data_IF_580561767715
#
_entry.id   IF_580561767715
#
_cell.length_a   1.000
_cell.length_b   1.000
_cell.length_c   1.000
_cell.angle_alpha   90.00
_cell.angle_beta   90.00
_cell.angle_gamma   90.00
#
_symmetry.space_group_name_H-M   'P 1'
#
loop_
_entity.id
_entity.type
_entity.pdbx_description
1 polymer ?
#
# COMPACT_ATOMS: atom_id res chain seq x y z
N UNK A 1 34.90 6.38 48.21
CA UNK A 1 34.10 5.91 47.19
C UNK A 1 34.49 5.59 45.74
N UNK A 2 34.42 4.50 45.06
CA UNK A 2 34.94 4.40 43.89
C UNK A 2 34.56 5.09 42.44
N UNK A 3 35.67 5.83 41.67
CA UNK A 3 34.88 6.47 40.51
C UNK A 3 33.93 5.53 39.31
N UNK A 4 34.88 4.57 39.30
CA UNK A 4 33.90 3.26 38.42
C UNK A 4 32.93 3.14 39.07
N UNK A 5 31.94 2.78 40.77
CA UNK A 5 30.70 2.90 40.60
C UNK A 5 29.46 4.20 40.56
N UNK A 6 30.36 4.91 40.81
CA UNK A 6 29.50 6.91 40.55
C UNK A 6 29.01 6.71 38.90
N UNK A 7 29.92 5.71 38.34
CA UNK A 7 29.91 5.90 36.63
C UNK A 7 28.96 5.06 36.21
N UNK A 8 28.80 4.11 36.45
CA UNK A 8 28.18 2.64 36.88
C UNK A 8 26.68 3.32 36.85
N UNK A 9 26.18 3.97 38.33
CA UNK A 9 25.03 4.20 38.65
C UNK A 9 24.69 5.37 37.66
N UNK A 10 25.27 6.10 37.29
CA UNK A 10 25.39 7.48 36.34
C UNK A 10 24.36 6.57 35.01
N UNK A 11 25.01 6.08 34.46
CA UNK A 11 24.89 4.65 33.12
C UNK A 11 23.69 4.06 33.38
N UNK A 12 23.18 3.60 34.78
CA UNK A 12 22.23 2.61 34.75
C UNK A 12 20.99 3.52 35.05
N UNK A 13 21.64 4.75 35.35
CA UNK A 13 20.16 5.44 35.62
C UNK A 13 19.68 6.43 33.98
N UNK A 14 20.67 7.06 33.44
CA UNK A 14 20.42 6.96 32.23
C UNK A 14 19.30 6.08 31.28
N UNK A 15 20.22 4.94 31.50
CA UNK A 15 19.98 3.41 30.88
C UNK A 15 17.95 3.18 31.13
N UNK A 16 17.50 3.78 32.01
CA UNK A 16 16.00 3.35 32.83
C UNK A 16 14.97 4.10 31.44
N UNK A 17 14.37 3.47 30.84
CA UNK A 17 12.98 3.99 30.03
C UNK A 17 12.04 4.80 30.85
N UNK A 18 11.99 5.98 30.44
CA UNK A 18 11.05 6.71 31.36
C UNK A 18 10.07 5.95 30.61
N UNK A 19 8.48 5.77 31.85
CA UNK A 19 7.27 5.31 31.77
C UNK A 19 6.23 6.26 30.74
N UNK A 20 6.79 6.51 29.37
CA UNK A 20 6.19 7.60 28.46
C UNK A 20 4.56 7.17 28.42
N UNK A 21 3.80 7.64 28.15
CA UNK A 21 2.25 8.00 28.00
C UNK A 21 2.18 7.66 26.78
N UNK A 22 1.73 6.15 26.90
CA UNK A 22 1.62 5.21 25.54
C UNK A 22 0.71 5.91 23.79
N UNK A 23 0.18 6.96 24.92
CA UNK A 23 -1.06 7.16 23.51
C UNK A 23 -0.14 8.10 22.56
N UNK A 24 1.19 8.73 22.75
CA UNK A 24 1.89 9.21 21.54
C UNK A 24 3.11 8.14 21.38
N UNK A 25 3.24 7.42 21.50
CA UNK A 25 4.03 5.93 20.87
C UNK A 25 3.29 5.41 19.88
N UNK A 26 1.76 5.43 20.49
CA UNK A 26 0.72 4.35 19.43
C UNK A 26 0.80 5.24 17.57
N UNK A 27 1.36 6.53 17.73
CA UNK A 27 0.98 7.61 16.83
C UNK A 27 1.81 7.15 15.29
N UNK A 28 2.92 7.02 16.16
CA UNK A 28 4.49 6.94 15.95
C UNK A 28 5.23 5.33 14.91
N UNK A 29 4.02 4.18 15.60
CA UNK A 29 4.36 3.16 14.98
C UNK A 29 3.67 2.68 13.85
N UNK A 30 4.80 3.25 12.69
CA UNK A 30 4.24 2.41 11.63
C UNK A 30 4.35 1.24 11.22
N UNK A 31 3.41 0.52 11.08
CA UNK A 31 2.81 -0.55 10.90
C UNK A 31 2.98 -1.29 9.82
N UNK A 32 2.89 -0.71 8.47
CA UNK A 32 3.41 -0.84 7.55
C UNK A 32 4.86 -0.94 6.99
N UNK A 33 5.26 -2.32 6.87
CA UNK A 33 6.68 -2.30 6.32
C UNK A 33 7.31 -1.11 5.18
N UNK A 34 8.07 -0.61 5.16
CA UNK A 34 8.36 0.46 3.55
C UNK A 34 8.11 -0.37 2.53
N UNK A 35 8.62 -1.38 3.00
CA UNK A 35 8.11 -2.40 1.68
C UNK A 35 6.82 -2.97 0.90
N UNK A 36 6.21 -3.12 1.98
CA UNK A 36 5.04 -3.26 1.39
C UNK A 36 3.65 -2.03 1.55
N UNK A 37 4.83 -0.97 1.77
CA UNK A 37 4.15 0.24 1.36
C UNK A 37 4.20 0.56 -0.28
N UNK A 38 5.89 0.14 -0.65
CA UNK A 38 6.08 0.27 -1.80
C UNK A 38 5.57 -0.68 -2.60
N UNK A 39 5.24 -1.95 -2.52
CA UNK A 39 4.36 -2.86 -3.10
C UNK A 39 2.91 -2.41 -3.05
N UNK A 40 2.52 -2.06 -2.41
CA UNK A 40 0.88 -1.51 -2.78
C UNK A 40 1.27 -0.24 -3.59
N UNK A 41 1.59 0.22 -3.42
CA UNK A 41 1.79 1.76 -4.40
C UNK A 41 2.42 1.13 -5.77
N UNK A 42 2.93 0.18 -6.04
CA UNK A 42 3.08 -0.43 -7.49
C UNK A 42 2.38 -1.03 -7.96
N UNK A 43 2.00 -1.97 -7.01
CA UNK A 43 0.91 -2.74 -7.43
C UNK A 43 -0.69 -2.27 -7.71
N UNK A 44 -0.98 -1.23 -7.06
CA UNK A 44 -2.17 -0.03 -7.24
C UNK A 44 -1.79 0.94 -8.25
N UNK A 45 -1.07 1.26 -7.87
CA UNK A 45 -0.77 2.80 -8.45
C UNK A 45 0.16 2.55 -10.17
N UNK A 46 0.84 1.29 -10.22
CA UNK A 46 0.87 1.16 -12.21
C UNK A 46 -0.28 1.08 -12.60
N UNK A 47 -1.30 0.11 -12.99
CA UNK A 47 -2.40 -0.40 -13.40
C UNK A 47 -3.03 1.06 -13.25
N UNK A 48 -3.42 1.82 -12.19
CA UNK A 48 -4.59 2.96 -12.72
C UNK A 48 -3.89 4.19 -13.03
N UNK A 49 -2.32 4.03 -13.12
CA UNK A 49 -1.39 5.28 -13.95
C UNK A 49 -1.86 3.97 -15.38
N UNK A 50 -1.24 3.45 -16.00
CA UNK A 50 -2.44 2.44 -17.38
C UNK A 50 -3.40 2.73 -17.63
N UNK A 51 -4.34 2.98 -16.70
CA UNK A 51 -5.75 3.37 -17.30
C UNK A 51 -5.75 4.68 -17.43
N UNK A 52 -5.49 5.02 -16.61
CA UNK A 52 -5.49 6.78 -16.91
C UNK A 52 -4.77 6.98 -18.41
N UNK A 53 -3.68 6.41 -18.15
CA UNK A 53 -2.90 7.12 -20.13
C UNK A 53 -3.63 6.17 -20.97
N UNK A 54 -4.05 4.84 -20.70
CA UNK A 54 -5.23 4.68 -22.09
C UNK A 54 -6.22 5.27 -22.14
N UNK A 55 -6.90 5.88 -21.27
CA UNK A 55 -8.44 6.64 -21.18
C UNK A 55 -7.77 8.26 -21.84
N UNK A 56 -6.34 8.45 -21.37
CA UNK A 56 -6.22 9.79 -22.27
C UNK A 56 -5.72 9.77 -23.52
N UNK A 57 -5.37 8.87 -24.09
CA UNK A 57 -5.36 8.32 -25.61
C UNK A 57 -6.61 8.13 -25.97
N UNK A 58 -7.56 7.39 -24.75
CA UNK A 58 -8.99 7.69 -25.77
C UNK A 58 -9.74 9.28 -26.02
N UNK A 59 -9.88 10.17 -24.80
CA UNK A 59 -10.18 11.67 -25.00
C UNK A 59 -9.41 12.42 -26.06
N UNK A 60 -8.07 11.94 -26.16
CA UNK A 60 -7.15 12.89 -26.92
C UNK A 60 -7.21 12.49 -28.56
N UNK A 61 -7.36 11.27 -29.09
CA UNK A 61 -7.25 11.19 -30.26
C UNK A 61 -8.53 11.50 -30.94
N UNK A 62 -9.47 11.72 -30.97
CA UNK A 62 -11.05 12.09 -31.45
C UNK A 62 -11.35 10.65 -31.77
N UNK A 63 -12.07 10.43 -32.57
CA UNK A 63 -13.18 9.05 -33.24
C UNK A 63 -12.23 8.22 -32.96
N UNK A 64 -12.26 6.89 -32.81
CA UNK A 64 -11.53 5.81 -32.47
C UNK A 64 -11.63 5.15 -34.20
N UNK A 65 -12.23 5.25 -35.42
CA UNK A 65 -12.52 5.26 -36.41
C UNK A 65 -13.06 6.23 -37.31
N UNK A 66 -12.24 6.08 -38.73
CA UNK A 66 -12.59 7.43 -39.32
C UNK A 66 -13.12 6.26 -40.79
N UNK A 67 -14.64 6.03 -40.95
CA UNK A 67 -14.75 5.28 -41.88
C UNK A 67 -15.42 6.05 -43.67
N UNK A 68 -14.17 6.80 -43.79
CA UNK A 68 -13.98 7.52 -45.14
C UNK A 68 -15.05 7.35 -45.61
N UNK A 69 -16.55 8.23 -45.12
CA UNK A 69 -17.90 8.76 -46.16
C UNK A 69 -17.72 8.98 -47.18
N UNK A 70 -18.46 8.99 -48.41
CA UNK A 70 -18.33 9.66 -49.71
C UNK A 70 -18.28 10.95 -49.66
N UNK A 71 -17.94 11.68 -50.76
CA UNK A 71 -17.95 12.93 -50.69
C UNK A 71 -19.19 14.10 -51.31
N UNK A 72 -20.08 13.35 -51.13
CA UNK A 72 -21.71 13.59 -51.43
C UNK A 72 -22.30 14.15 -49.86
N UNK A 73 -21.32 13.56 -48.69
CA UNK A 73 -22.22 13.46 -47.25
C UNK A 73 -21.83 14.87 -46.92
N UNK A 74 -23.10 15.32 -45.89
CA UNK A 74 -22.90 16.52 -45.01
C UNK A 74 -21.65 16.16 -43.91
N UNK A 75 -21.28 17.41 -43.24
CA UNK A 75 -20.41 16.69 -41.79
C UNK A 75 -20.89 16.27 -41.02
N UNK A 76 -22.54 16.46 -40.87
CA UNK A 76 -23.10 15.86 -39.64
C UNK A 76 -23.76 14.39 -39.85
N UNK A 77 -23.46 13.86 -41.17
CA UNK A 77 -24.13 12.67 -41.89
C UNK A 77 -22.58 11.79 -41.65
N UNK A 78 -21.68 12.64 -42.20
CA UNK A 78 -20.06 11.82 -41.58
C UNK A 78 -19.68 11.82 -40.68
N UNK A 79 -20.04 12.60 -39.92
CA UNK A 79 -20.21 11.95 -38.26
C UNK A 79 -21.07 10.80 -37.75
N UNK A 80 -22.17 10.86 -38.38
CA UNK A 80 -23.45 9.82 -37.97
C UNK A 80 -22.53 8.45 -38.32
N UNK A 81 -22.01 8.32 -39.87
CA UNK A 81 -21.64 7.12 -40.00
C UNK A 81 -20.79 6.38 -39.48
N UNK A 82 -19.53 7.78 -38.83
CA UNK A 82 -18.44 7.22 -37.75
C UNK A 82 -18.83 6.40 -36.56
N UNK A 83 -19.88 6.97 -35.87
CA UNK A 83 -20.53 6.04 -34.76
C UNK A 83 -21.27 5.37 -34.91
N UNK A 84 -21.70 5.11 -36.28
CA UNK A 84 -22.68 3.98 -36.49
C UNK A 84 -21.64 2.57 -37.11
N UNK A 85 -20.34 3.09 -37.24
CA UNK A 85 -19.71 2.13 -37.58
C UNK A 85 -19.01 1.56 -36.80
N UNK A 86 -18.53 2.97 -35.80
CA UNK A 86 -18.20 2.19 -34.39
C UNK A 86 -18.97 1.06 -33.70
N UNK A 87 -20.13 1.59 -33.71
CA UNK A 87 -21.44 0.86 -32.75
C UNK A 87 -21.48 -0.60 -33.60
N UNK A 88 -21.36 -0.78 -34.89
CA UNK A 88 -21.51 -1.95 -35.72
C UNK A 88 -20.51 -2.68 -34.79
N UNK A 89 -19.38 -2.30 -35.46
CA UNK A 89 -17.82 -3.00 -35.68
C UNK A 89 -17.94 -3.68 -34.01
N UNK A 90 -18.63 -3.26 -33.48
CA UNK A 90 -18.63 -4.14 -32.00
C UNK A 90 -19.46 -5.47 -31.94
N UNK A 91 -20.31 -5.91 -33.00
CA UNK A 91 -22.12 -6.45 -32.83
C UNK A 91 -21.67 -7.57 -34.26
N UNK A 92 -20.83 -7.73 -35.23
CA UNK A 92 -20.48 -7.97 -35.98
C UNK A 92 -19.85 -8.05 -36.97
N UNK A 93 -18.81 -9.26 -37.87
CA UNK A 93 -18.59 -9.80 -38.79
C UNK A 93 -19.29 -10.91 -39.23
N UNK A 94 -19.91 -10.76 -40.58
CA UNK A 94 -20.39 -12.07 -40.93
C UNK A 94 -19.34 -11.96 -42.33
N UNK A 95 -18.94 -13.26 -42.71
CA UNK A 95 -18.70 -13.36 -44.35
C UNK A 95 -19.65 -13.94 -44.95
N UNK A 96 -19.72 -13.37 -46.48
CA UNK A 96 -20.20 -13.79 -47.37
C UNK A 96 -20.86 -14.84 -47.74
N UNK A 97 -20.38 -15.76 -47.24
CA UNK A 97 -20.12 -17.19 -47.03
C UNK A 97 -21.10 -17.71 -45.87
N UNK A 98 -21.65 -16.93 -44.75
CA UNK A 98 -22.79 -17.89 -43.49
C UNK A 98 -21.27 -18.04 -42.74
N UNK A 99 -20.12 -17.72 -42.52
CA UNK A 99 -18.92 -18.54 -41.50
C UNK A 99 -18.62 -16.62 -40.82
N UNK A 100 -19.52 -17.25 -39.38
CA UNK A 100 -19.07 -16.26 -38.21
C UNK A 100 -17.53 -16.39 -37.72
N UNK A 101 -16.76 -15.87 -38.91
CA UNK A 101 -15.20 -15.68 -37.79
C UNK A 101 -15.23 -14.06 -36.92
N UNK A 102 -15.62 -14.63 -35.72
CA UNK A 102 -15.04 -13.23 -34.62
C UNK A 102 -14.36 -12.90 -34.40
N UNK A 103 -13.54 -12.02 -35.26
CA UNK A 103 -12.47 -11.96 -35.15
C UNK A 103 -12.45 -10.19 -33.99
N UNK A 104 -11.72 -10.49 -32.84
CA UNK A 104 -11.00 -9.92 -31.60
C UNK A 104 -11.37 -8.20 -31.90
N UNK A 105 -11.77 -7.29 -32.89
CA UNK A 105 -11.68 -5.98 -31.86
C UNK A 105 -12.91 -5.68 -30.63
N UNK A 106 -13.62 -6.64 -30.21
CA UNK A 106 -14.39 -6.03 -28.82
C UNK A 106 -13.22 -6.14 -27.53
N UNK A 107 -12.29 -6.65 -27.83
CA UNK A 107 -10.92 -6.98 -26.37
C UNK A 107 -10.71 -5.62 -26.46
N UNK A 108 -9.98 -4.68 -27.65
CA UNK A 108 -9.71 -3.39 -27.73
C UNK A 108 -10.88 -1.95 -27.25
N UNK A 109 -12.09 -2.65 -27.37
CA UNK A 109 -13.00 -1.14 -26.90
C UNK A 109 -13.58 -1.60 -25.23
N UNK A 110 -12.98 -3.16 -24.51
CA UNK A 110 -13.26 -3.48 -23.68
C UNK A 110 -12.32 -3.19 -22.99
N UNK A 111 -11.17 -3.42 -23.14
CA UNK A 111 -9.88 -3.33 -22.60
C UNK A 111 -9.47 -1.87 -21.47
N UNK A 112 -9.94 -0.87 -21.24
CA UNK A 112 -9.89 -0.15 -20.86
C UNK A 112 -10.41 -0.34 -19.55
N UNK A 113 -12.24 -1.16 -19.60
CA UNK A 113 -12.96 -1.40 -18.82
C UNK A 113 -12.08 -2.32 -18.16
N UNK A 114 -11.77 -3.44 -18.78
CA UNK A 114 -11.02 -4.62 -18.08
C UNK A 114 -10.10 -4.41 -17.15
N UNK A 115 -8.87 -3.63 -17.57
CA UNK A 115 -7.98 -3.37 -16.51
C UNK A 115 -8.43 -2.20 -15.33
N UNK A 116 -9.74 -1.60 -15.73
CA UNK A 116 -10.02 -0.96 -14.49
C UNK A 116 -10.90 -1.89 -13.34
N UNK A 117 -11.46 -2.99 -13.75
CA UNK A 117 -12.01 -4.19 -12.89
C UNK A 117 -10.64 -4.64 -12.27
N UNK A 118 -9.86 -5.08 -13.33
CA UNK A 118 -8.57 -6.05 -12.42
C UNK A 118 -7.74 -4.95 -11.77
N UNK A 119 -7.57 -3.91 -11.66
CA UNK A 119 -6.80 -2.81 -10.90
C UNK A 119 -7.92 -2.75 -9.11
N UNK A 120 -9.06 -2.44 -9.67
CA UNK A 120 -10.15 -2.48 -8.74
C UNK A 120 -9.79 -4.43 -8.19
N UNK A 121 -10.18 -5.20 -8.56
CA UNK A 121 -9.92 -6.26 -7.75
C UNK A 121 -8.29 -7.02 -6.88
N UNK A 122 -7.10 -5.87 -7.97
CA UNK A 122 -6.05 -6.54 -7.10
C UNK A 122 -5.71 -5.14 -5.92
N UNK A 123 -6.97 -4.40 -5.85
CA UNK A 123 -6.71 -3.01 -4.88
C UNK A 123 -7.45 -3.63 -3.78
N UNK A 124 -8.48 -5.01 -3.99
CA UNK A 124 -9.16 -5.09 -2.81
C UNK A 124 -8.38 -5.55 -1.90
N UNK A 125 -7.39 -7.04 -2.07
CA UNK A 125 -6.09 -7.43 -1.18
C UNK A 125 -5.67 -6.36 -0.10
N UNK A 126 -5.25 -5.16 -0.50
CA UNK A 126 -4.85 -4.67 0.44
C UNK A 126 -5.31 -4.01 1.04
N UNK A 127 -6.82 -3.54 0.38
CA UNK A 127 -8.09 -3.11 1.87
C UNK A 127 -7.92 -3.64 2.28
N UNK A 128 -8.47 -5.00 2.51
CA UNK A 128 -8.94 -6.09 3.42
C UNK A 128 -7.43 -6.04 4.44
N UNK A 129 -6.20 -6.12 4.12
CA UNK A 129 -4.98 -6.26 4.67
C UNK A 129 -5.20 -4.76 5.65
N UNK A 130 -5.39 -3.60 5.16
CA UNK A 130 -5.18 -2.45 5.77
C UNK A 130 -6.57 -2.33 7.12
N UNK A 131 -7.69 -3.52 6.69
CA UNK A 131 -8.47 -3.54 7.67
C UNK A 131 -8.62 -4.45 8.89
N UNK A 132 -8.10 -5.12 8.21
CA UNK A 132 -8.10 -6.55 9.49
C UNK A 132 -7.12 -6.97 9.69
N UNK A 133 -5.44 -7.04 8.63
CA UNK A 133 -4.42 -7.27 9.72
C UNK A 133 -3.45 -6.12 10.79
N UNK A 134 -3.81 -4.68 9.98
CA UNK A 134 -2.66 -3.77 10.58
C UNK A 134 -3.72 -3.43 12.06
N UNK A 135 -4.99 -3.52 12.31
CA UNK A 135 -5.91 -3.31 13.53
C UNK A 135 -5.17 -4.56 14.58
N UNK A 136 -4.95 -5.76 14.18
CA UNK A 136 -4.68 -6.80 15.21
C UNK A 136 -3.78 -6.83 15.17
N UNK A 137 -2.59 -6.45 14.64
CA UNK A 137 -0.74 -6.90 14.23
C UNK A 137 -0.41 -5.27 15.35
N UNK A 138 -1.37 -4.45 15.52
CA UNK A 138 -1.30 -3.23 16.25
C UNK A 138 -1.74 -3.38 17.31
N UNK A 139 -2.17 -3.68 17.94
CA UNK A 139 -2.32 -4.33 18.99
C UNK A 139 -1.33 -5.73 20.10
N UNK A 140 -1.17 -6.23 19.02
CA UNK A 140 -0.07 -7.35 19.45
C UNK A 140 1.16 -7.16 19.64
N UNK A 141 1.71 -5.86 18.70
CA UNK A 141 3.14 -5.24 18.86
C UNK A 141 3.31 -3.98 19.62
N UNK A 142 2.33 -3.38 20.07
CA UNK A 142 2.41 -2.82 21.37
C UNK A 142 2.32 -3.62 22.55
N UNK A 143 1.70 -4.86 22.75
CA UNK A 143 1.62 -5.18 23.65
C UNK A 143 3.00 -5.67 24.23
N UNK A 144 3.83 -6.54 23.01
CA UNK A 144 5.13 -6.49 22.94
C UNK A 144 5.91 -5.70 23.64
N UNK A 145 5.87 -4.96 23.18
CA UNK A 145 7.02 -3.69 23.51
C UNK A 145 6.36 -2.73 24.68
N UNK A 146 5.15 -3.04 25.31
CA UNK A 146 5.31 -2.62 26.74
C UNK A 146 5.58 -3.67 28.07
N UNK A 147 5.53 -4.91 27.77
CA UNK A 147 5.85 -6.02 28.11
C UNK A 147 7.39 -6.32 28.44
N UNK A 148 8.11 -5.68 27.27
CA UNK A 148 9.34 -5.55 27.04
C UNK A 148 10.18 -4.66 27.47
N UNK A 149 9.83 -3.23 27.74
CA UNK A 149 9.78 -1.77 28.46
C UNK A 149 9.57 -2.43 29.89
N UNK A 150 8.69 -2.93 30.58
CA UNK A 150 8.58 -3.65 31.59
C UNK A 150 9.26 -4.73 32.09
N UNK A 151 9.64 -5.42 31.74
CA UNK A 151 10.63 -6.63 31.93
C UNK A 151 12.23 -5.94 31.58
N UNK A 152 12.54 -5.18 30.80
CA UNK A 152 14.07 -4.04 30.99
C UNK A 152 14.24 -3.59 32.23
N UNK A 153 13.23 -2.11 32.21
CA UNK A 153 12.82 -1.81 33.74
C UNK A 153 13.33 -2.53 34.95
N UNK A 154 12.65 -3.50 35.16
CA UNK A 154 12.78 -4.71 35.91
C UNK A 154 14.37 -5.23 36.18
N UNK A 155 14.75 -5.57 35.49
CA UNK A 155 16.24 -5.99 34.90
C UNK A 155 17.17 -4.71 35.35
N UNK A 156 17.11 -3.25 34.90
CA UNK A 156 17.71 -2.81 35.30
C UNK A 156 17.83 -2.12 36.68
N UNK A 157 16.32 -2.22 37.80
CA UNK A 157 16.27 -2.31 38.74
C UNK A 157 16.95 -3.08 39.96
N UNK A 158 17.11 -4.13 39.12
CA UNK A 158 17.93 -5.74 39.96
C UNK A 158 19.29 -5.68 39.94
N UNK A 159 19.77 -4.62 38.73
CA UNK A 159 21.53 -4.66 38.34
C UNK A 159 21.41 -3.44 39.66
N UNK A 160 20.60 -2.33 39.64
CA UNK A 160 21.18 -1.37 40.76
C UNK A 160 20.95 -2.11 42.19
N UNK A 161 20.06 -2.88 42.30
CA UNK A 161 20.10 -3.45 43.41
C UNK A 161 21.34 -4.02 43.61
N UNK A 162 21.53 -4.92 42.96
CA UNK A 162 22.75 -6.09 43.13
C UNK A 162 24.33 -4.66 43.27
N UNK A 163 24.34 -3.95 42.59
CA UNK A 163 25.54 -2.71 42.80
C UNK A 163 25.11 -2.29 43.73
N UNK A 164 24.68 -2.02 44.57
CA UNK A 164 23.84 -1.52 46.14
C UNK A 164 24.60 -2.59 47.20
N UNK A 165 24.27 -3.67 46.96
CA UNK A 165 24.69 -5.06 47.96
C UNK A 165 25.88 -5.29 48.22
N UNK A 166 26.43 -5.42 46.73
CA UNK A 166 28.06 -5.40 46.72
C UNK A 166 28.86 -3.68 47.46
N UNK A 167 28.41 -2.60 47.26
CA UNK A 167 28.39 -1.93 48.13
C UNK A 167 28.15 -2.37 49.48
N UNK A 168 27.48 -2.77 50.32
CA UNK A 168 27.65 -3.27 51.54
C UNK A 168 28.20 -3.94 52.36
N UNK A 169 28.23 -4.88 51.62
CA UNK A 169 29.47 -6.20 51.61
C UNK A 169 31.00 -5.62 51.56
N UNK A 170 30.74 -4.74 50.63
CA UNK A 170 32.75 -4.23 50.83
C UNK A 170 32.52 -3.08 52.17
N UNK A 171 31.20 -2.36 52.28
CA UNK A 171 31.55 -1.80 54.02
C UNK A 171 31.33 -2.54 55.32
N UNK A 172 31.25 -3.76 55.13
CA UNK A 172 31.01 -4.22 56.40
C UNK A 172 32.69 -5.02 56.59
N UNK A 173 33.70 -5.48 55.57
CA UNK A 173 34.72 -5.84 55.68
C UNK A 173 35.97 -4.69 55.62
N UNK A 174 35.49 -3.83 56.06
CA UNK A 174 36.64 -2.52 56.54
C UNK A 174 36.10 -2.27 57.91
#
# INVERSE_FOLDING_TARGET
MSIAHTAARAVLHDALLRDGDGDNRIRHLELELPLDRVIKFVSVGLPLLLVSLAFAREVSIGPQISCFPPSNFTAKQAAYVDTYCWDIVMHHEFDTNGNVEERSLWVHKMFPYSLLIMAMMMYLPALIWRFLAMPSLGSDLLFIIDELDKSYNRSVRLAQTILELHKCDNRVSV
#
